data_IF_380975276597
#
_entry.id   IF_380975276597
#
_cell.length_a   1.000
_cell.length_b   1.000
_cell.length_c   1.000
_cell.angle_alpha   90.00
_cell.angle_beta   90.00
_cell.angle_gamma   90.00
#
_symmetry.space_group_name_H-M   'P 1'
#
loop_
_entity.id
_entity.type
_entity.pdbx_description
1 polymer ?
#
# COMPACT_ATOMS: atom_id res chain seq x y z
N UNK A 1 -16.59 8.47 3.42
CA UNK A 1 -18.10 7.79 3.33
C UNK A 1 -18.82 8.67 3.78
N UNK A 2 -20.12 9.91 3.49
CA UNK A 2 -20.91 10.35 3.99
C UNK A 2 -22.09 9.66 3.56
N UNK A 3 -22.57 9.02 4.46
CA UNK A 3 -23.75 7.86 4.65
C UNK A 3 -25.01 8.53 4.44
N UNK A 4 -25.06 9.83 4.51
CA UNK A 4 -26.08 10.90 4.62
C UNK A 4 -26.07 11.53 3.38
N UNK A 5 -25.33 11.35 2.46
CA UNK A 5 -25.18 12.24 1.26
C UNK A 5 -25.17 10.79 -0.04
N UNK A 6 -26.43 10.49 -0.44
CA UNK A 6 -26.72 9.57 -1.28
C UNK A 6 -26.24 9.86 -2.54
N UNK A 7 -25.50 10.91 -3.26
CA UNK A 7 -24.68 11.19 -4.43
C UNK A 7 -23.31 10.97 -4.21
N UNK A 8 -22.82 10.54 -2.99
CA UNK A 8 -21.65 10.05 -2.75
C UNK A 8 -21.78 8.52 -2.45
N UNK A 9 -22.99 8.17 -3.10
CA UNK A 9 -22.92 6.31 -3.33
C UNK A 9 -23.40 5.95 -4.56
N UNK A 10 -22.47 5.14 -5.82
CA UNK A 10 -22.76 4.51 -6.64
C UNK A 10 -23.11 3.29 -6.31
N UNK A 11 -24.15 2.99 -7.30
CA UNK A 11 -24.74 1.49 -6.73
C UNK A 11 -24.71 0.60 -8.38
N UNK A 12 -24.23 -0.09 -7.82
CA UNK A 12 -23.70 -0.99 -9.97
C UNK A 12 -24.83 -2.24 -9.52
N UNK A 13 -25.70 -2.57 -10.37
CA UNK A 13 -26.15 -3.48 -10.83
C UNK A 13 -25.11 -5.02 -10.88
N UNK A 14 -24.79 -5.82 -10.09
CA UNK A 14 -23.75 -6.92 -10.29
C UNK A 14 -24.53 -8.13 -11.10
N UNK A 15 -25.70 -8.42 -11.53
CA UNK A 15 -26.80 -9.60 -12.22
C UNK A 15 -26.02 -9.40 -13.60
N UNK A 16 -25.16 -8.36 -14.06
CA UNK A 16 -24.56 -8.42 -15.63
C UNK A 16 -22.86 -9.38 -15.49
N UNK A 17 -22.65 -9.43 -14.02
CA UNK A 17 -21.01 -10.49 -14.20
C UNK A 17 -21.43 -12.32 -13.69
N UNK A 18 -20.61 -12.48 -14.21
CA UNK A 18 -20.67 -14.30 -14.29
C UNK A 18 -20.88 -14.83 -12.47
N UNK A 19 -21.97 -15.84 -12.92
CA UNK A 19 -22.29 -16.48 -11.46
C UNK A 19 -21.60 -17.69 -11.29
N UNK A 20 -21.31 -18.72 -10.26
CA UNK A 20 -21.12 -19.92 -9.64
C UNK A 20 -22.98 -20.61 -9.16
N UNK A 21 -22.83 -21.94 -10.01
CA UNK A 21 -23.69 -22.80 -10.05
C UNK A 21 -22.88 -24.06 -9.62
N UNK A 22 -23.30 -24.72 -8.64
CA UNK A 22 -22.82 -26.24 -8.80
C UNK A 22 -24.08 -27.06 -8.98
N UNK A 23 -23.80 -28.77 -8.89
CA UNK A 23 -25.05 -29.37 -8.84
C UNK A 23 -26.06 -29.66 -7.33
N UNK A 24 -24.65 -29.65 -6.64
CA UNK A 24 -25.73 -29.39 -4.95
C UNK A 24 -25.89 -28.12 -4.55
N UNK A 25 -25.76 -27.18 -5.43
CA UNK A 25 -26.13 -25.56 -4.71
C UNK A 25 -26.41 -25.14 -6.49
N UNK A 26 -27.98 -24.86 -6.67
CA UNK A 26 -28.82 -24.74 -7.97
C UNK A 26 -29.15 -23.06 -7.56
N UNK A 27 -28.48 -22.81 -6.35
CA UNK A 27 -29.05 -20.76 -6.03
C UNK A 27 -27.67 -20.32 -6.36
N UNK A 28 -27.62 -19.32 -7.44
CA UNK A 28 -26.63 -18.78 -8.23
C UNK A 28 -25.58 -18.13 -7.27
N UNK A 29 -24.82 -17.69 -7.01
CA UNK A 29 -23.90 -16.81 -6.27
C UNK A 29 -22.99 -16.03 -6.98
N UNK A 30 -22.39 -14.72 -7.24
CA UNK A 30 -21.51 -14.24 -7.35
C UNK A 30 -20.03 -13.97 -6.26
N UNK A 31 -19.16 -14.13 -6.78
CA UNK A 31 -17.69 -13.65 -6.00
C UNK A 31 -17.30 -12.45 -6.79
N UNK A 32 -17.05 -11.62 -5.80
CA UNK A 32 -15.93 -10.73 -6.49
C UNK A 32 -14.95 -11.00 -5.15
N UNK A 33 -13.45 -10.66 -6.04
CA UNK A 33 -12.49 -10.42 -4.71
C UNK A 33 -11.78 -9.52 -5.00
N UNK A 34 -11.83 -8.54 -5.99
CA UNK A 34 -10.94 -7.38 -6.82
C UNK A 34 -11.34 -6.92 -7.10
N UNK A 35 -11.65 -5.18 -6.93
CA UNK A 35 -12.59 -4.08 -7.70
C UNK A 35 -11.16 -3.19 -7.88
N UNK A 36 -10.62 -2.64 -9.29
CA UNK A 36 -9.39 -1.84 -9.42
C UNK A 36 -10.17 -0.47 -10.13
N UNK A 37 -9.33 0.91 -10.12
CA UNK A 37 -9.49 1.93 -11.22
C UNK A 37 -8.34 1.86 -12.11
N UNK A 38 -8.10 1.67 -13.29
CA UNK A 38 -7.38 2.23 -14.10
C UNK A 38 -7.30 3.52 -14.12
N UNK A 39 -5.83 3.74 -14.91
CA UNK A 39 -5.92 5.68 -14.91
C UNK A 39 -6.75 6.31 -15.54
N UNK A 40 -7.56 5.81 -16.09
CA UNK A 40 -8.49 6.36 -17.01
C UNK A 40 -9.98 6.60 -16.31
N UNK A 41 -10.39 5.34 -15.00
CA UNK A 41 -11.11 5.56 -14.37
C UNK A 41 -12.00 4.34 -15.00
N UNK A 42 -12.10 3.69 -15.39
CA UNK A 42 -12.43 2.35 -15.84
C UNK A 42 -12.27 1.33 -14.65
N UNK A 43 -13.64 0.71 -14.29
CA UNK A 43 -13.56 -0.42 -13.19
C UNK A 43 -13.31 -1.47 -13.06
N UNK A 44 -12.53 -2.02 -13.11
CA UNK A 44 -12.24 -3.23 -13.36
C UNK A 44 -12.63 -4.41 -12.11
N UNK A 45 -12.87 -5.74 -12.88
CA UNK A 45 -13.36 -6.36 -11.22
C UNK A 45 -12.63 -7.95 -11.76
N UNK A 46 -12.25 -8.14 -10.46
CA UNK A 46 -11.41 -10.11 -10.33
C UNK A 46 -12.96 -10.26 -10.04
N UNK A 47 -13.73 -12.04 -10.81
CA UNK A 47 -15.06 -12.81 -10.35
C UNK A 47 -14.60 -13.91 -10.73
N UNK A 48 -14.16 -14.56 -9.81
CA UNK A 48 -13.63 -16.03 -9.45
C UNK A 48 -14.60 -16.96 -9.46
N UNK A 49 -14.19 -18.10 -10.18
CA UNK A 49 -15.74 -19.54 -9.98
C UNK A 49 -16.60 -19.05 -11.51
N UNK A 50 -16.08 -18.19 -12.01
CA UNK A 50 -17.11 -18.25 -13.39
C UNK A 50 -16.87 -18.98 -14.13
N UNK A 51 -17.48 -20.40 -13.61
CA UNK A 51 -17.75 -21.77 -14.68
C UNK A 51 -18.76 -21.98 -15.66
N UNK A 52 -20.22 -20.98 -15.59
CA UNK A 52 -20.88 -20.83 -16.04
C UNK A 52 -20.85 -19.96 -17.11
N UNK A 53 -20.07 -18.88 -17.16
CA UNK A 53 -19.88 -17.19 -18.04
C UNK A 53 -18.92 -17.82 -18.77
N UNK A 54 -17.68 -17.95 -17.93
CA UNK A 54 -16.18 -18.05 -18.48
C UNK A 54 -15.92 -17.02 -18.65
N UNK A 55 -16.51 -15.84 -17.45
CA UNK A 55 -15.88 -14.39 -18.17
C UNK A 55 -15.28 -14.04 -16.66
N UNK A 56 -13.90 -14.14 -16.08
CA UNK A 56 -13.41 -14.06 -15.00
C UNK A 56 -13.18 -12.46 -14.39
N UNK A 57 -12.89 -11.73 -15.54
CA UNK A 57 -12.49 -10.24 -15.76
C UNK A 57 -13.34 -9.27 -16.21
N UNK A 58 -14.18 -8.55 -15.60
CA UNK A 58 -14.86 -7.42 -16.19
C UNK A 58 -14.46 -6.18 -16.14
N UNK A 59 -14.44 -5.24 -16.97
CA UNK A 59 -14.38 -4.01 -16.70
C UNK A 59 -15.50 -3.11 -17.15
N UNK A 60 -16.26 -1.90 -16.59
CA UNK A 60 -16.94 -0.84 -16.97
C UNK A 60 -16.07 0.56 -17.27
N UNK A 61 -16.46 0.89 -17.89
CA UNK A 61 -16.27 2.35 -18.46
C UNK A 61 -16.96 3.54 -17.56
N UNK A 62 -16.44 4.81 -17.24
CA UNK A 62 -17.51 5.48 -16.29
C UNK A 62 -18.47 5.91 -17.03
N UNK A 63 -19.17 5.60 -17.99
CA UNK A 63 -20.18 5.78 -19.11
C UNK A 63 -20.74 4.70 -18.82
N UNK A 64 -20.55 3.44 -18.38
CA UNK A 64 -21.41 1.99 -17.64
C UNK A 64 -21.57 1.24 -18.98
N UNK A 65 -20.70 1.66 -20.02
CA UNK A 65 -19.95 0.51 -21.35
C UNK A 65 -19.37 -0.32 -20.42
N UNK A 66 -19.77 -2.06 -20.75
CA UNK A 66 -18.92 -3.20 -20.12
C UNK A 66 -18.72 -4.10 -21.26
N UNK A 67 -17.37 -4.43 -20.80
CA UNK A 67 -16.47 -5.90 -21.47
C UNK A 67 -16.31 -6.94 -19.93
N UNK A 68 -16.93 -7.76 -20.54
CA UNK A 68 -15.99 -9.18 -19.66
C UNK A 68 -15.47 -9.88 -20.64
N UNK A 69 -14.21 -10.35 -20.18
CA UNK A 69 -12.94 -11.15 -21.03
C UNK A 69 -13.10 -12.50 -20.49
N UNK A 70 -13.04 -13.23 -21.61
CA UNK A 70 -13.52 -14.50 -21.21
C UNK A 70 -12.16 -15.63 -21.18
N UNK A 71 -12.23 -16.34 -20.22
CA UNK A 71 -10.97 -17.36 -19.84
C UNK A 71 -10.47 -18.09 -20.88
N UNK A 72 -11.48 -18.40 -21.81
CA UNK A 72 -10.79 -19.01 -23.38
C UNK A 72 -11.45 -17.98 -24.65
N UNK A 73 -11.31 -16.83 -24.49
CA UNK A 73 -12.10 -15.96 -25.55
C UNK A 73 -11.16 -15.62 -26.62
N UNK A 74 -9.42 -15.85 -26.05
CA UNK A 74 -8.34 -16.16 -27.37
C UNK A 74 -7.62 -17.00 -27.09
N UNK A 75 -6.91 -17.32 -28.09
CA UNK A 75 -5.75 -18.85 -28.21
C UNK A 75 -5.17 -19.14 -26.68
N UNK A 76 -5.34 -18.07 -25.88
CA UNK A 76 -4.54 -17.97 -24.50
C UNK A 76 -5.43 -18.20 -23.64
N UNK A 77 -5.64 -19.14 -22.79
CA UNK A 77 -6.50 -19.71 -21.82
C UNK A 77 -6.05 -19.03 -20.04
N UNK A 78 -6.67 -18.15 -19.86
CA UNK A 78 -6.06 -17.48 -18.56
C UNK A 78 -7.34 -18.65 -17.43
N UNK A 79 -6.47 -18.08 -16.00
CA UNK A 79 -7.23 -18.98 -14.86
C UNK A 79 -9.03 -18.86 -14.91
N UNK A 80 -9.77 -19.21 -13.67
CA UNK A 80 -11.01 -18.99 -13.89
C UNK A 80 -11.03 -18.61 -12.44
N UNK A 81 -9.79 -18.40 -11.30
CA UNK A 81 -9.70 -18.44 -10.07
C UNK A 81 -9.14 -16.68 -9.99
N UNK A 82 -9.41 -15.47 -10.70
CA UNK A 82 -8.88 -14.32 -10.27
C UNK A 82 -8.85 -13.63 -8.74
N UNK A 83 -7.41 -13.06 -8.30
CA UNK A 83 -8.12 -12.70 -6.87
C UNK A 83 -7.36 -11.65 -6.83
N UNK A 84 -6.71 -11.21 -7.43
CA UNK A 84 -6.12 -9.03 -7.38
C UNK A 84 -5.76 -8.86 -9.15
N UNK A 85 -6.07 -7.37 -9.37
CA UNK A 85 -5.49 -6.81 -10.29
C UNK A 85 -4.50 -5.76 -9.90
N UNK A 86 -3.75 -5.17 -11.09
CA UNK A 86 -2.63 -4.53 -11.01
C UNK A 86 -2.48 -3.71 -12.17
N UNK A 87 -2.12 -2.61 -12.54
CA UNK A 87 -1.94 -1.87 -13.90
C UNK A 87 -0.36 -1.42 -13.72
N UNK A 88 0.04 -1.43 -15.03
CA UNK A 88 1.21 -1.41 -15.15
C UNK A 88 1.29 0.43 -15.83
N UNK A 89 2.65 0.65 -16.21
CA UNK A 89 3.22 2.16 -16.59
C UNK A 89 2.81 2.11 -17.97
N UNK A 90 2.18 0.81 -18.56
CA UNK A 90 1.77 0.78 -20.16
C UNK A 90 1.09 0.99 -20.25
N UNK A 91 -0.24 0.84 -19.35
CA UNK A 91 -1.64 0.66 -19.11
C UNK A 91 -1.89 -0.99 -19.03
N UNK A 92 -1.16 -2.14 -19.58
CA UNK A 92 -1.73 -3.29 -18.98
C UNK A 92 -1.95 -3.61 -17.84
N UNK A 93 -3.25 -4.78 -18.14
CA UNK A 93 -3.65 -5.25 -16.49
C UNK A 93 -2.92 -6.49 -16.68
N UNK A 94 -2.79 -6.65 -15.53
CA UNK A 94 -2.35 -7.61 -14.79
C UNK A 94 -3.00 -8.27 -13.95
N UNK A 95 -3.17 -9.63 -13.63
CA UNK A 95 -4.32 -10.66 -13.31
C UNK A 95 -4.04 -11.55 -11.88
N UNK A 96 -3.55 -11.72 -10.81
CA UNK A 96 -3.62 -13.10 -10.38
C UNK A 96 -4.65 -13.88 -9.82
N UNK A 97 -4.01 -14.91 -10.00
CA UNK A 97 -5.31 -16.28 -9.59
C UNK A 97 -4.52 -17.00 -8.31
N UNK A 98 -5.77 -17.65 -7.39
CA UNK A 98 -5.55 -18.53 -6.91
C UNK A 98 -5.16 -19.95 -7.29
N UNK A 99 -5.01 -21.05 -6.86
CA UNK A 99 -4.83 -22.65 -6.78
C UNK A 99 -6.71 -23.23 -6.32
N UNK A 100 -7.29 -23.19 -7.33
CA UNK A 100 -8.95 -23.34 -6.92
C UNK A 100 -8.81 -24.77 -8.58
N UNK A 101 -9.14 -26.13 -7.99
CA UNK A 101 -9.27 -27.07 -9.13
C UNK A 101 -10.46 -27.05 -9.92
N UNK A 102 -11.31 -26.99 -8.84
CA UNK A 102 -12.73 -26.98 -8.97
C UNK A 102 -13.51 -25.72 -9.91
N UNK A 103 -12.26 -24.52 -10.17
CA UNK A 103 -12.38 -23.96 -10.99
C UNK A 103 -12.56 -23.68 -12.05
N UNK A 104 -10.84 -24.40 -12.63
CA UNK A 104 -9.76 -24.30 -13.68
C UNK A 104 -10.41 -25.42 -14.21
N UNK A 105 -10.99 -27.08 -13.69
CA UNK A 105 -11.37 -27.69 -14.49
C UNK A 105 -10.44 -28.85 -15.01
N UNK A 106 -9.02 -28.89 -14.79
CA UNK A 106 -7.90 -29.54 -15.60
C UNK A 106 -7.68 -28.79 -16.86
N UNK A 107 -8.52 -27.74 -17.41
CA UNK A 107 -8.40 -27.31 -18.56
C UNK A 107 -7.98 -25.68 -19.04
N UNK A 108 -8.12 -25.26 -17.77
CA UNK A 108 -7.58 -23.91 -17.53
C UNK A 108 -6.23 -23.56 -16.72
N UNK A 109 -5.15 -22.45 -16.84
CA UNK A 109 -4.53 -22.41 -15.52
C UNK A 109 -4.97 -22.61 -14.34
N UNK A 110 -4.26 -23.07 -13.41
CA UNK A 110 -4.66 -23.37 -12.31
C UNK A 110 -3.88 -22.26 -11.03
N UNK A 111 -4.35 -21.11 -10.94
CA UNK A 111 -3.55 -19.79 -10.70
C UNK A 111 -2.66 -19.14 -11.67
N UNK A 112 -1.82 -18.26 -11.10
CA UNK A 112 -0.77 -17.81 -11.57
C UNK A 112 -0.68 -16.25 -11.89
N UNK A 113 0.02 -16.03 -12.82
CA UNK A 113 -0.48 -14.52 -13.16
C UNK A 113 -0.32 -14.11 -14.51
N UNK A 114 -1.39 -13.76 -15.26
CA UNK A 114 -1.87 -13.58 -16.63
C UNK A 114 -1.41 -11.93 -16.97
N UNK A 115 -1.18 -11.63 -17.90
CA UNK A 115 -1.24 -10.14 -18.16
C UNK A 115 -2.09 -9.78 -19.89
N UNK A 116 -2.97 -9.16 -19.63
CA UNK A 116 -3.62 -8.58 -21.01
C UNK A 116 -2.69 -7.21 -21.47
N UNK A 117 -2.75 -7.82 -22.84
CA UNK A 117 -2.11 -6.40 -23.84
C UNK A 117 -4.05 -6.10 -24.28
N UNK A 118 -4.08 -5.04 -24.73
CA UNK A 118 -5.40 -4.40 -25.65
C UNK A 118 -4.86 -3.25 -25.92
N UNK A 119 -5.51 -2.72 -27.21
CA UNK A 119 -5.51 -1.83 -28.61
C UNK A 119 -7.23 -1.11 -28.21
N UNK A 120 -6.67 0.41 -28.11
CA UNK A 120 -8.07 1.04 -28.00
C UNK A 120 -8.77 1.06 -26.11
N UNK A 121 -9.54 1.33 -26.23
CA UNK A 121 -10.58 1.72 -25.18
C UNK A 121 -10.52 -0.20 -24.19
N UNK A 122 -10.50 -0.23 -22.95
CA UNK A 122 -10.84 -1.68 -22.24
C UNK A 122 -11.66 -2.29 -22.77
N UNK A 123 -13.20 -1.45 -21.95
CA UNK A 123 -14.35 -1.73 -22.72
C UNK A 123 -15.01 -1.89 -24.02
N UNK A 124 -13.97 -1.52 -25.05
CA UNK A 124 -14.47 -2.02 -26.56
C UNK A 124 -13.15 -2.04 -27.42
N UNK A 125 -11.91 -2.75 -26.76
CA UNK A 125 -10.46 -2.78 -27.17
C UNK A 125 -11.11 -3.61 -29.25
N UNK A 126 -10.12 -2.86 -29.76
CA UNK A 126 -9.77 -3.12 -31.36
C UNK A 126 -9.23 -4.51 -31.38
N UNK A 127 -8.67 -4.91 -30.83
CA UNK A 127 -7.83 -6.14 -30.38
C UNK A 127 -7.44 -6.19 -29.12
N UNK A 128 -7.12 -7.48 -28.47
CA UNK A 128 -6.27 -7.91 -27.24
C UNK A 128 -5.95 -9.01 -27.04
N UNK A 129 -5.08 -9.76 -26.03
CA UNK A 129 -4.51 -10.82 -26.04
C UNK A 129 -4.04 -10.68 -24.81
N UNK A 130 -3.79 -12.08 -24.38
CA UNK A 130 -3.48 -12.97 -22.93
C UNK A 130 -1.89 -13.40 -23.33
N UNK A 131 -1.40 -12.76 -22.07
CA UNK A 131 0.37 -13.98 -22.17
C UNK A 131 0.32 -14.06 -20.53
N UNK A 132 0.68 -15.50 -20.73
CA UNK A 132 0.93 -16.45 -19.10
C UNK A 132 2.06 -16.09 -18.83
N UNK A 133 2.25 -15.49 -17.82
CA UNK A 133 3.86 -15.04 -16.59
C UNK A 133 3.99 -15.84 -15.69
N UNK A 134 3.07 -16.59 -15.08
CA UNK A 134 2.96 -17.48 -14.35
C UNK A 134 2.30 -18.26 -14.50
N UNK A 135 2.40 -19.88 -14.83
CA UNK A 135 1.31 -20.83 -15.42
C UNK A 135 0.39 -21.15 -14.15
N UNK A 136 1.04 -21.20 -12.67
CA UNK A 136 -0.07 -22.45 -12.16
C UNK A 136 0.76 -21.92 -10.41
N UNK A 137 0.04 -21.52 -9.73
CA UNK A 137 0.38 -21.97 -7.88
C UNK A 137 -0.31 -20.59 -7.87
N UNK A 138 -0.12 -20.38 -6.56
CA UNK A 138 -1.26 -19.12 -5.43
C UNK A 138 -0.51 -18.10 -6.03
N UNK A 139 -1.02 -16.90 -6.17
CA UNK A 139 -0.94 -15.54 -6.31
C UNK A 139 -1.78 -14.83 -5.15
N UNK A 140 -1.75 -14.56 -4.44
CA UNK A 140 -3.04 -13.71 -3.39
C UNK A 140 -3.19 -12.36 -4.06
N UNK A 141 -1.97 -11.38 -4.56
CA UNK A 141 -2.08 -10.15 -4.34
C UNK A 141 -1.30 -9.78 -5.78
N UNK A 142 -1.64 -8.46 -6.35
CA UNK A 142 -0.57 -8.01 -6.97
C UNK A 142 -0.11 -6.57 -6.29
N UNK A 143 0.65 -5.73 -7.10
CA UNK A 143 0.80 -4.52 -6.08
C UNK A 143 2.28 -3.78 -7.14
N UNK A 144 1.91 -2.73 -7.83
CA UNK A 144 2.53 -1.95 -8.94
C UNK A 144 3.44 -1.39 -7.88
N UNK A 145 5.09 -1.31 -7.90
CA UNK A 145 5.91 -0.53 -7.06
C UNK A 145 6.57 0.54 -8.21
N UNK A 146 7.44 1.19 -7.54
CA UNK A 146 7.95 2.01 -9.05
C UNK A 146 8.83 1.52 -9.50
N UNK A 147 9.80 2.33 -10.22
CA UNK A 147 10.82 1.62 -11.23
C UNK A 147 10.29 0.59 -11.76
N UNK A 148 8.93 0.27 -12.38
CA UNK A 148 8.30 -0.82 -13.42
C UNK A 148 8.55 -2.21 -12.82
N UNK A 149 8.69 -2.20 -11.05
CA UNK A 149 8.51 -3.50 -10.36
C UNK A 149 7.05 -3.81 -10.32
N UNK A 150 6.87 -4.93 -10.47
CA UNK A 150 5.31 -5.30 -10.31
C UNK A 150 6.07 -6.62 -9.23
N UNK A 151 5.09 -6.49 -7.72
CA UNK A 151 5.07 -7.12 -6.83
C UNK A 151 3.88 -7.97 -6.95
N UNK A 152 4.10 -9.32 -6.20
CA UNK A 152 3.19 -10.27 -6.44
C UNK A 152 3.67 -11.22 -4.84
N UNK A 153 2.45 -11.56 -4.09
CA UNK A 153 2.65 -11.97 -3.30
C UNK A 153 1.97 -14.07 -3.32
N UNK A 154 2.91 -14.46 -2.86
CA UNK A 154 2.52 -15.76 -2.52
C UNK A 154 2.90 -16.34 -1.22
N UNK A 155 2.05 -17.81 -1.02
CA UNK A 155 2.16 -18.20 0.50
C UNK A 155 3.75 -18.35 0.77
N UNK A 156 4.45 -18.39 -0.03
CA UNK A 156 5.82 -18.47 0.49
C UNK A 156 6.45 -17.19 1.02
N UNK A 157 6.01 -15.91 0.39
CA UNK A 157 5.94 -14.89 0.80
C UNK A 157 5.86 -13.66 -0.34
N UNK A 158 6.50 -12.56 -0.43
CA UNK A 158 6.72 -11.73 -1.31
C UNK A 158 7.56 -11.49 -2.30
N UNK A 159 7.52 -10.96 -3.73
CA UNK A 159 7.96 -11.48 -4.89
C UNK A 159 7.90 -10.25 -6.05
N UNK A 160 8.95 -10.33 -6.92
CA UNK A 160 8.58 -9.26 -7.71
C UNK A 160 9.47 -9.72 -9.00
N UNK A 161 8.68 -8.83 -10.27
CA UNK A 161 9.33 -8.75 -11.31
C UNK A 161 9.66 -7.32 -11.54
N UNK A 162 10.95 -7.01 -12.60
CA UNK A 162 11.16 -5.91 -12.80
C UNK A 162 10.58 -6.30 -14.62
N UNK A 163 9.53 -5.28 -14.82
CA UNK A 163 8.99 -5.21 -16.24
C UNK A 163 9.15 -4.18 -17.35
N UNK A 164 8.86 -4.26 -18.72
CA UNK A 164 9.07 -3.50 -19.64
C UNK A 164 8.00 -3.70 -20.27
N UNK A 165 8.07 -2.85 -21.55
CA UNK A 165 7.00 -2.61 -22.96
C UNK A 165 7.62 -3.47 -24.14
N UNK A 166 8.33 -4.74 -23.32
CA UNK A 166 9.14 -5.43 -24.47
C UNK A 166 7.67 -6.10 -24.56
N UNK A 167 8.26 -7.01 -26.12
CA UNK A 167 7.50 -8.63 -26.22
C UNK A 167 7.39 -9.58 -25.30
N UNK A 168 8.69 -9.86 -24.80
CA UNK A 168 8.12 -10.53 -23.08
C UNK A 168 8.52 -9.22 -21.94
N UNK A 169 7.39 -8.89 -21.13
CA UNK A 169 7.15 -8.30 -20.77
C UNK A 169 7.93 -8.25 -19.15
N UNK A 170 8.72 -9.46 -18.95
CA UNK A 170 9.13 -9.47 -17.49
C UNK A 170 10.90 -10.01 -18.07
N UNK A 171 11.56 -8.82 -17.31
CA UNK A 171 13.14 -8.94 -17.25
C UNK A 171 13.66 -9.67 -16.75
N UNK A 172 13.48 -9.49 -15.02
CA UNK A 172 14.00 -10.73 -14.36
C UNK A 172 12.75 -10.52 -12.76
N UNK A 173 13.06 -11.67 -12.33
CA UNK A 173 12.29 -12.12 -11.06
C UNK A 173 12.84 -12.10 -9.84
N UNK A 174 13.19 -11.66 -8.76
CA UNK A 174 13.85 -11.87 -7.27
C UNK A 174 14.43 -13.06 -7.02
N UNK A 175 15.59 -13.67 -6.55
CA UNK A 175 16.08 -15.12 -6.58
C UNK A 175 15.52 -15.70 -5.39
N UNK A 176 14.88 -14.58 -4.33
CA UNK A 176 14.71 -15.20 -2.77
C UNK A 176 13.63 -14.18 -2.60
N UNK A 177 11.98 -14.57 -1.88
CA UNK A 177 11.34 -13.91 -1.62
C UNK A 177 11.26 -13.30 -0.62
N UNK A 178 10.85 -12.37 -0.12
CA UNK A 178 10.81 -11.08 1.06
C UNK A 178 9.98 -11.81 1.95
N UNK A 179 9.95 -11.80 3.34
CA UNK A 179 8.89 -12.20 4.11
C UNK A 179 9.07 -13.94 4.20
N UNK A 180 10.04 -15.07 4.05
CA UNK A 180 9.80 -15.90 3.61
C UNK A 180 9.11 -16.46 4.87
N UNK A 181 8.69 -16.41 6.24
CA UNK A 181 8.81 -16.85 7.69
C UNK A 181 7.72 -16.43 7.90
N UNK A 182 6.37 -15.81 6.75
CA UNK A 182 5.46 -15.00 7.35
C UNK A 182 4.12 -15.88 6.22
N UNK A 183 3.54 -16.60 6.76
CA UNK A 183 2.32 -17.12 6.55
C UNK A 183 0.92 -16.05 5.50
N UNK A 184 0.90 -16.33 4.40
CA UNK A 184 0.32 -15.80 3.80
C UNK A 184 -1.04 -16.74 3.30
N UNK A 185 -2.25 -16.40 3.72
CA UNK A 185 -3.29 -17.42 3.07
C UNK A 185 -4.11 -16.45 2.18
N UNK A 186 -5.81 -17.49 2.51
CA UNK A 186 -6.37 -16.56 1.62
C UNK A 186 -7.08 -15.28 2.38
N UNK A 187 -7.32 -13.87 1.54
CA UNK A 187 -7.15 -12.97 2.33
C UNK A 187 -6.09 -11.91 2.50
N UNK A 188 -5.03 -12.54 2.41
CA UNK A 188 -3.43 -11.46 2.39
C UNK A 188 -3.67 -11.02 1.02
N UNK A 189 -2.90 -10.01 1.37
CA UNK A 189 -3.05 -8.74 0.11
C UNK A 189 -1.46 -8.17 0.20
N UNK A 190 -1.43 -6.93 -0.73
CA UNK A 190 -0.22 -5.78 -1.44
C UNK A 190 -1.04 -4.55 -1.14
N UNK A 191 -0.74 -3.97 -0.49
CA UNK A 191 -1.35 -2.16 -0.67
C UNK A 191 0.18 -1.63 -0.98
N UNK A 192 0.39 -0.62 -1.57
CA UNK A 192 1.36 -0.05 -2.31
C UNK A 192 1.74 1.59 -1.22
N UNK A 193 2.39 2.32 -0.47
CA UNK A 193 2.28 3.83 -0.40
C UNK A 193 2.68 4.71 -1.32
N UNK A 194 2.70 6.06 -0.65
CA UNK A 194 2.98 6.89 -1.71
C UNK A 194 4.72 7.11 -1.97
N UNK A 195 5.38 6.35 -0.65
CA UNK A 195 7.02 6.64 -1.61
C UNK A 195 7.44 4.95 -2.01
N UNK A 196 6.47 4.41 -2.23
CA UNK A 196 6.54 2.89 -3.12
C UNK A 196 6.63 1.87 -2.18
N UNK A 197 6.46 1.97 -1.49
CA UNK A 197 6.81 0.86 0.29
C UNK A 197 5.58 0.36 -0.32
N UNK A 198 6.00 -1.30 -0.19
CA UNK A 198 5.47 -2.87 0.10
C UNK A 198 4.90 -3.15 1.12
N UNK A 199 3.68 -2.58 1.44
CA UNK A 199 2.79 -3.15 2.57
C UNK A 199 1.95 -4.37 2.54
N UNK A 200 2.69 -5.61 3.33
CA UNK A 200 1.95 -6.60 3.32
C UNK A 200 1.05 -7.01 4.41
N UNK A 201 -0.15 -7.73 4.41
CA UNK A 201 -0.96 -7.69 5.26
C UNK A 201 -1.23 -9.56 5.46
N UNK A 202 -1.27 -10.32 6.44
CA UNK A 202 -1.65 -11.05 6.72
C UNK A 202 -2.85 -11.91 7.49
N UNK A 203 -3.64 -12.80 7.20
CA UNK A 203 -4.82 -13.49 7.94
C UNK A 203 -4.14 -13.65 9.23
N UNK A 204 -2.89 -13.78 9.51
CA UNK A 204 -2.52 -14.82 10.78
C UNK A 204 -1.53 -14.19 11.43
N UNK A 205 -0.52 -13.09 10.68
CA UNK A 205 0.29 -12.38 11.03
C UNK A 205 0.67 -10.80 11.05
N UNK A 206 -0.36 -10.06 11.19
CA UNK A 206 -0.49 -8.80 10.64
C UNK A 206 0.31 -8.08 9.62
N UNK A 207 1.14 -6.89 10.24
CA UNK A 207 1.23 -6.38 8.66
C UNK A 207 3.29 -6.17 8.64
N UNK A 208 3.49 -6.41 7.01
CA UNK A 208 5.29 -6.65 7.31
C UNK A 208 5.48 -5.29 5.78
N UNK A 209 6.13 -4.28 5.85
CA UNK A 209 6.34 -3.66 5.07
C UNK A 209 7.78 -3.72 4.43
N UNK A 210 8.18 -3.66 3.21
CA UNK A 210 9.49 -3.63 2.53
C UNK A 210 9.63 -2.10 1.89
N UNK A 211 10.43 -1.14 2.21
CA UNK A 211 10.69 -0.03 1.71
C UNK A 211 11.48 -0.23 0.55
N UNK A 212 11.14 1.13 -0.27
CA UNK A 212 11.91 0.82 -1.62
C UNK A 212 13.33 0.68 -1.54
N UNK A 213 13.91 0.97 -0.79
CA UNK A 213 15.40 0.61 -0.57
C UNK A 213 15.82 -0.38 -0.22
N UNK A 214 14.77 -1.98 -0.07
CA UNK A 214 14.78 -3.11 0.09
C UNK A 214 14.89 -3.37 1.54
N UNK A 215 14.51 -2.54 2.35
CA UNK A 215 14.94 -2.50 4.21
C UNK A 215 13.39 -2.76 4.91
N UNK A 216 13.47 -3.61 6.09
CA UNK A 216 12.23 -3.94 6.33
C UNK A 216 12.16 -2.65 7.61
N UNK A 217 10.08 -2.09 7.35
CA UNK A 217 10.13 -1.60 8.88
C UNK A 217 8.89 -1.58 9.24
N UNK A 218 8.66 -1.38 10.74
CA UNK A 218 9.55 -0.86 11.74
C UNK A 218 11.33 -1.88 11.53
N UNK A 219 10.62 -3.31 11.73
CA UNK A 219 11.90 -4.36 11.48
C UNK A 219 11.32 -5.41 10.56
N UNK A 220 12.04 -6.31 10.49
CA UNK A 220 11.62 -8.11 9.46
C UNK A 220 10.38 -8.77 9.97
N UNK A 221 9.44 -7.64 11.40
CA UNK A 221 8.78 -8.57 12.16
C UNK A 221 7.81 -8.11 12.17
N UNK A 222 7.43 -6.86 11.67
CA UNK A 222 6.91 -6.05 11.10
C UNK A 222 6.02 -5.67 12.63
N UNK A 223 4.30 -5.13 12.16
CA UNK A 223 3.32 -5.50 13.46
C UNK A 223 2.45 -5.74 13.40
N UNK A 224 2.35 -6.34 14.85
CA UNK A 224 2.09 -7.94 15.39
C UNK A 224 1.10 -6.98 16.85
N UNK A 225 0.12 -7.94 16.69
CA UNK A 225 -0.54 -8.14 18.52
C UNK A 225 0.17 -8.25 19.63
N UNK A 226 1.37 -8.90 19.39
CA UNK A 226 2.11 -9.56 20.22
C UNK A 226 3.57 -8.62 20.56
N UNK A 227 3.83 -7.56 19.59
CA UNK A 227 5.12 -6.84 19.65
C UNK A 227 4.20 -5.37 19.71
N UNK A 228 3.09 -5.31 18.92
CA UNK A 228 2.48 -3.86 19.13
C UNK A 228 1.09 -3.12 19.37
N UNK A 229 0.82 -2.47 19.74
CA UNK A 229 -1.13 -2.14 20.06
C UNK A 229 -1.40 -2.34 18.84
N UNK A 230 -1.10 -3.13 17.87
CA UNK A 230 -2.35 -3.89 16.89
C UNK A 230 -3.49 -4.63 17.96
N UNK A 231 -4.52 -4.22 17.49
CA UNK A 231 -5.61 -5.31 17.63
C UNK A 231 -5.84 -6.34 17.86
N UNK A 232 -5.20 -6.91 16.36
CA UNK A 232 -5.58 -8.62 16.04
C UNK A 232 -4.38 -8.38 14.87
N UNK A 233 -3.71 -10.13 14.89
CA UNK A 233 -2.83 -10.66 13.78
C UNK A 233 -3.87 -10.65 12.48
N UNK A 234 -4.95 -10.60 12.87
CA UNK A 234 -5.73 -10.92 11.14
C UNK A 234 -6.53 -9.91 10.60
N UNK A 235 -5.86 -9.31 10.09
CA UNK A 235 -5.77 -8.07 9.00
C UNK A 235 -6.27 -8.83 7.52
N UNK A 236 -7.15 -7.45 7.47
CA UNK A 236 -8.06 -7.43 6.55
C UNK A 236 -8.22 -7.05 5.24
N UNK A 237 -7.30 -5.59 5.28
CA UNK A 237 -7.50 -4.09 4.48
C UNK A 237 -6.60 -3.25 5.15
N UNK A 238 -5.49 -1.89 4.47
CA UNK A 238 -4.90 -1.19 4.77
C UNK A 238 -5.22 -0.14 3.81
N UNK A 239 -5.24 0.70 4.38
CA UNK A 239 -5.62 2.51 3.33
C UNK A 239 -4.48 3.45 4.33
N UNK A 240 -4.11 4.58 3.35
CA UNK A 240 -3.25 5.20 3.56
C UNK A 240 -4.08 6.59 3.29
N UNK A 241 -3.84 7.37 4.20
CA UNK A 241 -4.19 8.79 4.05
C UNK A 241 -2.75 9.57 4.33
N UNK A 242 -2.25 9.52 3.04
CA UNK A 242 -0.89 10.70 2.38
C UNK A 242 -1.01 11.99 2.66
N UNK A 243 -2.03 12.57 3.11
CA UNK A 243 -1.76 13.92 3.67
C UNK A 243 -1.19 13.92 4.95
N UNK A 244 -2.22 13.19 5.81
CA UNK A 244 -1.87 13.07 7.01
C UNK A 244 -0.94 12.01 7.53
N UNK A 245 -0.19 11.18 7.01
CA UNK A 245 0.58 10.38 7.08
C UNK A 245 0.28 9.50 7.98
N UNK A 246 -1.59 8.78 7.78
CA UNK A 246 -1.72 8.09 8.79
C UNK A 246 -1.90 6.91 7.75
N UNK A 247 -1.84 5.64 8.20
CA UNK A 247 -2.61 4.49 7.67
C UNK A 247 -3.88 3.56 8.72
N UNK A 248 -4.77 3.56 8.25
CA UNK A 248 -5.81 3.13 9.12
C UNK A 248 -5.66 1.26 8.29
N UNK A 249 -5.55 0.31 9.76
CA UNK A 249 -5.60 -0.96 9.68
C UNK A 249 -6.52 -1.87 9.72
N UNK A 250 -7.44 -2.61 8.90
CA UNK A 250 -8.69 -2.91 9.37
C UNK A 250 -8.09 -4.61 9.88
N UNK A 251 -8.61 -5.02 11.08
CA UNK A 251 -8.80 -6.48 11.19
C UNK A 251 -9.78 -6.65 12.08
N UNK A 252 -9.54 -7.79 12.58
CA UNK A 252 -11.11 -8.47 12.92
C UNK A 252 -11.36 -8.09 13.99
N UNK A 253 -10.67 -7.23 15.05
CA UNK A 253 -11.13 -6.56 16.30
C UNK A 253 -11.29 -5.61 15.86
N UNK A 254 -11.44 -4.86 14.32
CA UNK A 254 -11.71 -3.67 14.69
C UNK A 254 -10.15 -2.49 14.03
N UNK A 255 -10.49 -1.02 13.86
CA UNK A 255 -9.46 -0.61 13.20
C UNK A 255 -8.45 0.50 13.86
N UNK A 256 -7.18 0.09 13.98
CA UNK A 256 -6.02 0.88 14.18
C UNK A 256 -5.75 2.01 13.16
N UNK A 257 -5.18 3.07 13.55
CA UNK A 257 -4.73 4.44 13.22
C UNK A 257 -3.31 4.22 13.73
N UNK A 258 -2.10 4.05 11.97
CA UNK A 258 -0.83 4.09 12.66
C UNK A 258 -0.46 5.93 12.12
N UNK A 259 0.49 6.78 12.83
CA UNK A 259 1.07 7.65 12.17
C UNK A 259 2.22 6.92 11.76
N UNK A 260 2.51 7.06 10.52
CA UNK A 260 3.61 6.80 9.37
C UNK A 260 4.47 7.65 9.19
N UNK A 261 6.22 7.71 8.54
CA UNK A 261 6.85 8.66 8.08
C UNK A 261 6.35 8.75 7.10
N UNK A 262 5.75 8.03 6.35
CA UNK A 262 5.49 8.09 4.87
C UNK A 262 4.43 8.77 4.39
N UNK A 263 4.51 9.29 3.32
CA UNK A 263 3.09 10.30 2.83
C UNK A 263 3.75 11.76 2.20
N UNK A 264 2.56 12.37 2.14
CA UNK A 264 3.01 13.33 0.78
C UNK A 264 3.60 14.25 1.39
N UNK A 265 5.07 14.56 0.37
CA UNK A 265 6.20 15.79 1.00
C UNK A 265 5.59 16.70 0.88
N UNK A 266 6.01 17.58 1.83
CA UNK A 266 6.24 19.09 2.29
C UNK A 266 6.96 20.09 1.28
N UNK A 267 6.40 21.18 0.46
CA UNK A 267 7.26 22.15 -0.51
C UNK A 267 7.61 23.09 0.48
N UNK A 268 7.58 23.52 1.34
CA UNK A 268 8.05 24.62 2.28
C UNK A 268 7.35 24.66 3.83
N UNK A 269 8.03 24.98 4.70
CA UNK A 269 8.12 25.15 5.96
C UNK A 269 6.99 26.09 6.55
N UNK A 270 5.88 26.54 5.88
CA UNK A 270 4.58 27.11 5.85
C UNK A 270 3.83 26.50 7.14
N UNK A 271 3.44 25.00 7.25
CA UNK A 271 2.80 24.09 8.20
C UNK A 271 3.87 23.88 9.35
N UNK A 272 4.59 24.39 9.12
CA UNK A 272 5.63 23.79 10.85
C UNK A 272 4.65 23.78 12.00
N UNK A 273 4.71 23.22 12.91
CA UNK A 273 4.09 23.53 14.35
C UNK A 273 5.41 22.54 15.62
N UNK A 274 5.54 22.69 16.50
CA UNK A 274 6.02 23.10 17.45
C UNK A 274 4.75 22.76 18.76
N UNK A 275 4.82 21.46 19.59
CA UNK A 275 4.37 21.01 20.35
C UNK A 275 5.08 20.08 21.24
N UNK A 276 4.23 20.02 22.79
CA UNK A 276 3.61 20.67 23.52
C UNK A 276 5.09 22.25 23.57
N UNK A 277 4.03 23.23 23.74
CA UNK A 277 4.20 24.73 23.97
C UNK A 277 3.23 25.15 24.80
N UNK A 278 4.44 25.58 25.85
CA UNK A 278 5.34 25.17 26.70
C UNK A 278 5.82 24.37 26.61
N UNK A 279 6.96 23.55 26.66
CA UNK A 279 7.33 22.09 26.80
C UNK A 279 7.85 21.86 28.04
N UNK A 280 7.52 21.09 29.30
CA UNK A 280 8.10 20.87 30.12
C UNK A 280 9.12 19.90 30.26
N UNK A 281 9.97 19.77 31.12
CA UNK A 281 11.17 18.99 30.96
C UNK A 281 11.05 18.40 33.07
N UNK A 282 11.53 17.46 33.32
CA UNK A 282 11.30 15.90 32.16
C UNK A 282 10.21 15.88 31.43
N UNK A 283 10.34 14.89 29.99
CA UNK A 283 9.29 15.37 29.72
C UNK A 283 8.37 13.80 29.91
N UNK A 284 7.33 13.39 29.57
CA UNK A 284 6.35 12.00 29.37
C UNK A 284 6.64 11.76 28.24
N UNK A 285 6.58 12.59 27.33
CA UNK A 285 6.72 12.41 25.76
C UNK A 285 7.80 13.49 25.02
N UNK A 286 8.73 13.34 24.57
CA UNK A 286 9.32 14.74 23.86
C UNK A 286 8.83 15.37 23.09
N UNK A 287 9.33 16.62 22.80
CA UNK A 287 9.04 18.09 22.10
C UNK A 287 8.73 17.18 20.78
N UNK A 288 7.44 17.56 19.27
CA UNK A 288 7.57 17.29 18.15
C UNK A 288 7.63 18.56 17.64
N UNK A 289 8.25 18.68 16.85
CA UNK A 289 7.96 19.50 15.55
C UNK A 289 7.83 18.62 14.33
N UNK A 290 6.93 19.23 13.79
CA UNK A 290 5.64 18.80 12.67
C UNK A 290 5.32 19.60 11.68
N UNK A 291 5.22 18.80 10.27
CA UNK A 291 5.26 19.73 8.74
C UNK A 291 6.46 19.99 8.70
N UNK A 292 7.47 19.12 8.91
CA UNK A 292 8.69 19.24 8.21
C UNK A 292 8.97 18.70 6.70
N UNK A 293 9.78 19.50 5.79
CA UNK A 293 10.15 18.73 4.70
C UNK A 293 11.27 17.80 5.27
N UNK A 294 11.10 16.52 4.30
CA UNK A 294 11.80 15.50 4.42
C UNK A 294 13.29 15.79 4.53
N UNK A 295 13.59 14.50 5.35
CA UNK A 295 14.84 15.09 5.26
C UNK A 295 15.40 16.32 6.36
N UNK A 296 15.02 16.47 7.00
CA UNK A 296 15.35 18.24 7.92
C UNK A 296 15.96 17.87 8.64
N UNK A 297 16.35 18.72 9.18
CA UNK A 297 18.06 18.47 10.36
C UNK A 297 17.61 19.69 11.38
N UNK A 298 17.11 20.10 12.70
CA UNK A 298 17.25 20.53 13.55
C UNK A 298 18.23 20.74 14.60
N UNK A 299 18.61 22.43 14.65
CA UNK A 299 19.61 22.77 15.82
C UNK A 299 18.45 23.81 16.81
N UNK A 300 18.98 23.35 18.05
CA UNK A 300 18.49 24.10 19.32
C UNK A 300 19.48 25.24 19.83
N UNK A 301 18.63 26.05 19.95
CA UNK A 301 20.11 27.24 20.47
C UNK A 301 19.09 28.25 21.42
N UNK A 302 20.01 29.09 22.08
CA UNK A 302 19.62 30.14 23.04
C UNK A 302 19.10 30.97 22.34
N UNK A 303 19.09 32.30 22.41
CA UNK A 303 18.80 33.92 22.69
C UNK A 303 19.71 34.24 21.70
N UNK A 304 21.09 34.01 22.83
CA UNK A 304 22.31 34.12 22.13
C UNK A 304 23.12 33.68 21.46
N UNK A 305 22.32 32.70 20.69
CA UNK A 305 22.79 31.61 19.49
C UNK A 305 23.31 30.87 19.84
N UNK A 306 24.04 30.39 21.32
CA UNK A 306 24.43 29.22 21.59
C UNK A 306 23.84 27.41 21.56
N UNK A 307 24.19 27.10 20.55
CA UNK A 307 23.98 26.10 19.83
C UNK A 307 23.73 24.99 21.58
N UNK A 308 22.83 24.22 21.87
CA UNK A 308 22.33 23.43 22.86
C UNK A 308 22.49 21.91 22.42
N UNK A 309 21.66 21.95 21.15
CA UNK A 309 21.55 20.04 20.66
C UNK A 309 21.36 20.56 19.21
N UNK A 310 21.80 19.70 18.63
CA UNK A 310 21.63 19.52 17.23
C UNK A 310 21.44 18.03 17.27
N UNK A 311 20.42 17.89 16.25
CA UNK A 311 19.36 16.56 15.77
C UNK A 311 19.36 17.09 14.25
N UNK A 312 20.45 15.98 13.92
CA UNK A 312 20.54 15.95 12.62
C UNK A 312 19.58 14.99 12.15
N UNK A 313 18.77 14.88 10.78
CA UNK A 313 18.07 13.75 10.10
C UNK A 313 18.91 12.28 10.02
N UNK A 314 17.44 11.34 10.62
CA UNK A 314 18.05 10.01 10.53
C UNK A 314 17.51 9.09 9.21
N UNK A 315 16.85 10.09 8.53
CA UNK A 315 16.31 9.75 7.35
C UNK A 315 14.58 9.48 7.31
N UNK A 316 14.06 9.57 6.07
CA UNK A 316 12.61 8.86 6.30
C UNK A 316 12.25 8.10 6.96
N UNK A 317 12.55 7.15 6.89
CA UNK A 317 11.91 5.92 7.68
C UNK A 317 11.74 5.97 9.07
N UNK A 318 12.66 6.73 10.08
CA UNK A 318 12.46 7.34 11.41
C UNK A 318 12.11 8.66 11.38
N UNK A 319 12.33 9.90 10.99
CA UNK A 319 11.49 11.28 11.25
C UNK A 319 10.55 11.25 10.44
N UNK A 320 10.38 10.75 9.02
CA UNK A 320 9.29 11.49 8.08
C UNK A 320 9.35 13.08 8.30
N UNK A 321 8.27 13.62 8.18
CA UNK A 321 8.25 15.00 8.74
C UNK A 321 8.60 15.50 10.40
N UNK A 322 8.53 15.03 10.47
CA UNK A 322 8.91 15.51 12.02
C UNK A 322 10.40 14.76 13.06
N UNK A 323 10.28 16.04 13.97
CA UNK A 323 11.72 15.85 14.69
C UNK A 323 11.21 15.66 15.87
N UNK A 324 12.33 15.21 17.01
CA UNK A 324 11.79 15.05 18.53
C UNK A 324 13.28 15.65 19.53
N UNK A 325 12.65 16.18 20.35
CA UNK A 325 13.69 17.00 21.31
C UNK A 325 13.01 16.56 22.68
N UNK A 326 13.87 16.02 23.18
CA UNK A 326 13.64 15.61 24.68
C UNK A 326 13.80 16.46 26.21
N UNK A 327 14.47 18.05 25.23
CA UNK A 327 14.98 18.89 26.74
C UNK A 327 16.26 18.60 26.88
N UNK A 328 17.29 17.68 26.66
CA UNK A 328 18.37 17.73 27.13
C UNK A 328 19.45 18.64 26.10
N UNK A 329 21.05 18.96 26.53
CA UNK A 329 21.46 19.37 25.68
C UNK A 329 22.25 18.36 25.05
N UNK A 330 23.65 18.63 24.56
CA UNK A 330 24.34 17.69 24.03
C UNK A 330 25.75 16.73 24.89
N UNK A 331 25.42 17.04 26.19
CA UNK A 331 26.22 16.88 27.24
C UNK A 331 25.33 15.61 28.25
N UNK A 332 24.00 15.49 27.46
CA UNK A 332 22.60 14.73 28.28
C UNK A 332 22.01 14.92 29.46
N UNK A 333 22.55 16.71 29.52
CA UNK A 333 22.03 17.74 30.64
C UNK A 333 20.52 17.96 30.34
N UNK A 334 19.61 17.66 31.38
CA UNK A 334 18.54 18.83 30.86
C UNK A 334 18.89 20.57 31.27
N UNK A 335 18.29 21.16 29.76
CA UNK A 335 18.08 22.50 29.80
C UNK A 335 17.65 23.10 30.86
N UNK A 336 17.71 24.81 31.00
CA UNK A 336 17.20 25.50 31.65
C UNK A 336 16.02 25.68 31.41
N UNK A 337 15.25 26.25 32.13
CA UNK A 337 14.12 27.08 31.85
C UNK A 337 14.08 28.45 31.05
N UNK A 338 13.06 28.50 30.05
CA UNK A 338 13.39 29.49 28.96
C UNK A 338 13.31 29.99 27.97
N UNK A 339 13.69 30.23 27.55
CA UNK A 339 13.17 30.38 25.67
C UNK A 339 14.10 29.80 24.85
N UNK A 340 14.26 28.77 24.06
CA UNK A 340 14.84 28.82 22.65
C UNK A 340 14.40 28.66 21.07
N UNK A 341 15.34 28.75 20.44
CA UNK A 341 14.98 29.12 19.30
C UNK A 341 15.41 27.74 18.24
N UNK A 342 14.81 26.99 17.89
CA UNK A 342 14.54 26.17 17.04
C UNK A 342 15.04 26.03 15.19
N UNK A 343 16.30 26.27 14.96
CA UNK A 343 16.74 26.20 13.52
C UNK A 343 16.71 25.23 12.85
N UNK A 344 15.19 25.30 12.07
CA UNK A 344 15.25 23.86 11.20
C UNK A 344 15.13 24.01 9.87
N UNK A 345 16.29 23.60 9.30
CA UNK A 345 16.75 22.93 7.76
C UNK A 345 16.65 22.06 7.03
N UNK A 346 16.15 22.30 6.00
CA UNK A 346 16.42 21.12 4.54
C UNK A 346 17.69 20.67 3.99
N UNK A 347 18.03 19.68 3.30
CA UNK A 347 18.71 19.57 2.47
C UNK A 347 19.00 20.28 1.03
N UNK A 348 18.03 21.12 0.70
CA UNK A 348 18.01 22.03 -0.18
C UNK A 348 18.40 23.07 0.01
N UNK A 349 18.77 23.77 1.58
CA UNK A 349 19.29 24.57 2.10
C UNK A 349 18.02 25.80 2.36
N UNK A 350 17.05 25.10 2.32
CA UNK A 350 15.40 25.54 2.84
C UNK A 350 15.83 26.26 4.58
N UNK A 351 14.93 26.56 4.99
CA UNK A 351 15.37 26.73 6.75
C UNK A 351 14.46 27.91 6.96
N UNK A 352 14.29 27.50 8.41
CA UNK A 352 12.71 27.92 9.39
C UNK A 352 13.60 28.36 11.11
N UNK A 353 12.86 29.18 11.55
CA UNK A 353 12.92 29.16 13.02
C UNK A 353 11.84 29.22 13.33
N UNK A 354 11.91 28.42 14.53
CA UNK A 354 10.07 28.26 15.56
C UNK A 354 11.31 28.90 17.26
N UNK A 355 10.42 29.12 17.81
CA UNK A 355 10.61 29.33 19.10
C UNK A 355 9.61 28.44 20.01
N UNK A 356 10.26 28.31 21.11
CA UNK A 356 9.89 27.28 22.06
C UNK A 356 10.28 27.85 23.61
N UNK A 357 9.23 27.61 24.52
CA UNK A 357 9.44 27.47 25.79
C UNK A 357 9.68 26.64 26.46
N UNK A 358 10.46 26.78 27.32
CA UNK A 358 10.99 25.19 28.24
C UNK A 358 11.51 25.64 29.62
N UNK A 359 10.17 24.62 30.32
CA UNK A 359 10.17 25.02 31.76
C UNK A 359 10.65 23.93 32.58
N UNK A 360 11.51 23.98 33.27
CA UNK A 360 11.71 22.69 34.42
C UNK A 360 10.80 23.06 35.45
N UNK A 361 10.33 21.89 36.02
CA UNK A 361 9.35 21.18 36.87
C UNK A 361 10.53 21.44 38.02
#
# INVERSE_FOLDING_TARGET
>A
MDVDDPSNISTIDTTFLSYHTSSNNSVPYQVVLDIEFDSDGNMWVANPYCINGNNPIHVRSPNDEWKHYGSSETATRISQSPVSIAFDTWNRTWVSAFLAEEANLGIYPNGGISMLYYEGLPYNPANFTWEIIKYEGTVWSLGMGFNDRLYYLTPSGLNYYDINNGSNPVIRENSYAYFPNISFGRGAGIDVDHQGNIWTHSPTQGVHVLLENTTYWPDINGFRSSNSPLLSDEVRDIAFDEKRNLVYIATSKGVNILRIPFGQEKLDFSGVKVFPSPFYIPPSKPMKVDGLIFESSMMVMTLDGKIVRHIPTQGIGIDGDQLSWDGRDEAGDYVSSGVYLLAIYGKDGSQTMEKITVIKK
#
